data_IF_261625203289
#
_entry.id   IF_261625203289
#
_cell.length_a   1.000
_cell.length_b   1.000
_cell.length_c   1.000
_cell.angle_alpha   90.00
_cell.angle_beta   90.00
_cell.angle_gamma   90.00
#
_symmetry.space_group_name_H-M   'P 1'
#
loop_
_entity.id
_entity.type
_entity.pdbx_description
1 polymer ?
#
# COMPACT_ATOMS: atom_id res chain seq x y z
N UNK A 1 -22.89 45.01 35.61
CA UNK A 1 -23.06 44.58 34.55
C UNK A 1 -22.14 44.31 33.10
N UNK A 2 -21.60 42.35 32.72
CA UNK A 2 -20.56 42.45 31.94
C UNK A 2 -21.20 42.35 30.38
N UNK A 3 -20.40 42.93 29.86
CA UNK A 3 -20.78 42.89 28.07
C UNK A 3 -20.98 41.31 27.43
N UNK A 4 -21.81 41.83 26.59
CA UNK A 4 -21.64 39.74 26.16
C UNK A 4 -20.46 39.67 24.81
N UNK A 5 -19.98 38.49 25.65
CA UNK A 5 -19.06 37.73 24.73
C UNK A 5 -19.31 37.40 23.34
N UNK A 6 -19.20 37.72 22.31
CA UNK A 6 -19.01 37.89 21.28
C UNK A 6 -18.51 36.09 20.97
N UNK A 7 -19.74 35.12 20.40
CA UNK A 7 -19.44 33.80 20.14
C UNK A 7 -18.57 33.89 18.96
N UNK A 8 -17.30 33.55 18.52
CA UNK A 8 -17.19 33.50 17.30
C UNK A 8 -17.64 32.36 16.29
N UNK A 9 -17.93 32.79 15.02
CA UNK A 9 -19.01 31.91 14.27
C UNK A 9 -17.96 30.52 13.77
N UNK A 10 -18.52 29.52 14.20
CA UNK A 10 -18.00 28.39 14.06
C UNK A 10 -17.56 28.07 12.12
N UNK A 11 -18.28 28.67 11.89
CA UNK A 11 -17.78 28.72 10.32
C UNK A 11 -17.11 29.67 9.62
N UNK A 12 -16.59 30.53 10.32
CA UNK A 12 -15.21 31.35 9.94
C UNK A 12 -13.78 30.67 10.24
N UNK A 13 -13.57 29.71 11.30
CA UNK A 13 -12.76 28.69 11.62
C UNK A 13 -12.57 27.73 11.01
N UNK A 14 -13.82 27.43 9.83
CA UNK A 14 -13.45 26.34 8.75
C UNK A 14 -12.85 26.87 7.34
N UNK A 15 -13.12 27.93 7.28
CA UNK A 15 -12.38 29.61 5.80
C UNK A 15 -10.96 29.60 6.15
N UNK A 16 -10.74 29.46 7.70
CA UNK A 16 -8.92 29.75 7.36
C UNK A 16 -8.01 28.75 7.57
N UNK A 17 -8.35 27.32 8.22
CA UNK A 17 -8.08 26.20 8.00
C UNK A 17 -7.38 25.53 6.52
N UNK A 18 -8.49 26.18 5.24
CA UNK A 18 -8.07 25.60 4.01
C UNK A 18 -7.49 26.43 3.33
N UNK A 19 -6.79 27.51 3.46
CA UNK A 19 -6.11 28.24 2.69
C UNK A 19 -4.85 27.58 2.69
N UNK A 20 -4.36 26.68 3.62
CA UNK A 20 -2.98 26.37 3.57
C UNK A 20 -2.76 25.02 2.80
N UNK A 21 -3.70 24.76 1.59
CA UNK A 21 -3.82 23.37 1.21
C UNK A 21 -2.36 23.23 -0.01
N UNK A 22 -1.59 23.16 0.30
CA UNK A 22 0.10 23.23 -0.63
C UNK A 22 -0.50 22.03 -1.61
N UNK A 23 0.67 21.65 -2.41
CA UNK A 23 0.82 21.12 -3.59
C UNK A 23 1.14 19.41 -3.20
N UNK A 24 1.52 19.22 -1.85
CA UNK A 24 1.61 18.06 -1.24
C UNK A 24 0.49 17.20 -1.59
N UNK A 25 -0.99 18.10 -1.03
CA UNK A 25 -1.91 17.28 -1.41
C UNK A 25 -2.45 16.65 -2.59
N UNK A 26 -1.78 17.17 -3.70
CA UNK A 26 -2.08 16.80 -5.35
C UNK A 26 -0.88 15.93 -5.18
N UNK A 27 -0.44 15.67 -4.73
CA UNK A 27 0.82 14.41 -4.72
C UNK A 27 0.15 12.78 -4.15
N UNK A 28 -0.54 13.40 -2.66
CA UNK A 28 -1.36 12.46 -2.14
C UNK A 28 -2.68 11.46 -3.04
N UNK A 29 -2.87 12.50 -3.77
CA UNK A 29 -4.42 12.15 -4.95
C UNK A 29 -3.86 11.22 -5.96
N UNK A 30 -2.11 11.38 -6.64
CA UNK A 30 -2.19 10.51 -7.74
C UNK A 30 -1.07 9.04 -7.50
N UNK A 31 -1.85 8.80 -6.00
CA UNK A 31 -0.92 7.96 -5.62
C UNK A 31 -0.73 6.45 -6.37
N UNK A 32 -2.14 5.80 -6.75
CA UNK A 32 -2.29 4.49 -7.08
C UNK A 32 -2.43 3.50 -7.95
N UNK A 33 -1.37 3.51 -8.73
CA UNK A 33 -1.21 2.31 -10.10
C UNK A 33 -0.37 1.08 -9.73
N UNK A 34 -0.99 0.53 -9.09
CA UNK A 34 -0.66 -1.20 -9.39
C UNK A 34 -2.16 -2.24 -9.72
N UNK A 35 -1.54 -2.93 -11.17
CA UNK A 35 -2.20 -3.51 -11.32
C UNK A 35 -1.67 -5.03 -11.60
N UNK A 36 -1.99 -6.17 -10.63
CA UNK A 36 -1.69 -7.53 -10.92
C UNK A 36 -0.73 -7.93 -11.29
N UNK A 37 0.97 -8.29 -11.02
CA UNK A 37 1.55 -9.45 -11.66
C UNK A 37 1.31 -10.63 -11.63
N UNK A 38 0.34 -11.62 -11.06
CA UNK A 38 -0.16 -12.91 -10.75
C UNK A 38 -1.14 -13.09 -11.32
N UNK A 39 -2.15 -12.92 -12.00
CA UNK A 39 -3.58 -12.92 -12.42
C UNK A 39 -3.05 -13.65 -13.84
N UNK A 40 -2.59 -14.69 -13.62
CA UNK A 40 -2.84 -15.53 -14.85
C UNK A 40 -3.46 -17.25 -14.45
N UNK A 41 -2.71 -17.46 -13.23
CA UNK A 41 -3.42 -19.23 -12.54
C UNK A 41 -4.50 -18.69 -11.50
N UNK A 42 -6.33 -18.67 -11.94
CA UNK A 42 -6.83 -19.42 -11.41
C UNK A 42 -7.71 -18.16 -10.74
N UNK A 43 -8.44 -17.09 -10.88
CA UNK A 43 -9.26 -16.18 -10.97
C UNK A 43 -9.99 -15.91 -11.91
N UNK A 44 -11.35 -16.56 -11.69
CA UNK A 44 -11.99 -16.30 -13.44
C UNK A 44 -13.19 -14.97 -13.54
N UNK A 45 -12.53 -14.10 -12.66
CA UNK A 45 -13.52 -12.58 -11.88
C UNK A 45 -12.41 -11.40 -12.25
N UNK A 46 -11.68 -11.47 -13.24
CA UNK A 46 -10.94 -9.94 -13.20
C UNK A 46 -11.84 -9.48 -14.30
N UNK A 47 -12.55 -8.54 -13.74
CA UNK A 47 -13.48 -7.70 -14.20
C UNK A 47 -13.65 -6.87 -14.73
N UNK A 48 -12.00 -5.85 -14.84
CA UNK A 48 -11.45 -4.65 -14.73
C UNK A 48 -10.20 -4.57 -15.43
N UNK A 49 -10.22 -4.72 -16.90
CA UNK A 49 -9.95 -3.54 -17.26
C UNK A 49 -9.78 -4.21 -19.11
N UNK A 50 -10.19 -3.60 -20.22
CA UNK A 50 -9.95 -4.41 -21.80
C UNK A 50 -8.82 -3.45 -22.18
N UNK A 51 -7.79 -5.05 -22.31
CA UNK A 51 -7.49 -5.23 -23.56
C UNK A 51 -6.60 -6.31 -23.85
N UNK A 52 -7.74 -6.98 -24.17
CA UNK A 52 -7.70 -8.24 -25.54
C UNK A 52 -6.98 -8.08 -26.34
N UNK A 53 -5.56 -9.28 -26.69
CA UNK A 53 -5.34 -9.34 -27.41
C UNK A 53 -4.82 -10.93 -27.36
N UNK A 54 -5.35 -12.19 -28.39
CA UNK A 54 -4.66 -12.83 -28.51
C UNK A 54 -3.50 -13.76 -28.48
N UNK A 55 -3.37 -14.65 -27.55
CA UNK A 55 -1.86 -15.11 -28.03
C UNK A 55 -1.14 -15.08 -26.42
N UNK A 56 -1.08 -16.80 -26.14
CA UNK A 56 -0.29 -17.22 -24.97
C UNK A 56 1.05 -16.76 -25.10
N UNK A 57 1.29 -15.55 -24.14
CA UNK A 57 2.72 -15.52 -23.91
C UNK A 57 2.88 -14.68 -22.63
N UNK A 58 3.99 -15.06 -22.18
CA UNK A 58 4.20 -14.44 -20.80
C UNK A 58 4.22 -12.83 -21.01
N UNK A 59 4.05 -12.03 -19.86
CA UNK A 59 4.23 -10.55 -19.91
C UNK A 59 5.68 -10.09 -19.30
N UNK A 60 6.27 -9.78 -20.81
CA UNK A 60 7.77 -9.10 -20.15
C UNK A 60 7.54 -7.57 -19.44
N UNK A 61 8.08 -6.78 -19.17
CA UNK A 61 8.18 -5.48 -18.06
C UNK A 61 7.64 -4.33 -18.83
N UNK A 62 7.77 -4.51 -20.47
CA UNK A 62 7.43 -2.91 -20.97
C UNK A 62 6.01 -2.70 -21.08
N UNK A 63 5.19 -3.57 -21.17
CA UNK A 63 3.74 -3.24 -21.31
C UNK A 63 2.90 -3.10 -19.66
N UNK A 64 3.75 -3.62 -18.53
CA UNK A 64 3.28 -3.56 -17.04
C UNK A 64 3.95 -2.01 -16.81
N UNK A 65 5.10 -1.18 -17.60
CA UNK A 65 5.28 0.16 -17.02
C UNK A 65 4.27 1.06 -18.10
N UNK A 66 3.72 0.68 -19.19
CA UNK A 66 2.83 1.51 -19.95
C UNK A 66 1.32 1.28 -19.25
N UNK A 67 0.79 0.33 -18.38
CA UNK A 67 -0.29 0.27 -17.39
C UNK A 67 0.04 1.30 -16.42
N UNK A 68 1.24 1.77 -15.88
CA UNK A 68 1.37 2.20 -14.60
C UNK A 68 0.83 3.58 -15.05
N UNK A 69 1.74 3.75 -16.51
CA UNK A 69 1.14 5.61 -16.80
C UNK A 69 -0.15 5.90 -16.73
N UNK A 70 -1.05 4.51 -17.49
CA UNK A 70 -2.51 5.06 -17.79
C UNK A 70 -2.69 5.21 -16.73
N UNK A 71 -2.97 4.43 -14.98
CA UNK A 71 -3.50 4.43 -14.17
C UNK A 71 -2.91 6.17 -13.32
N UNK A 72 -1.75 6.06 -13.40
CA UNK A 72 -1.34 7.49 -12.81
C UNK A 72 -2.31 8.92 -13.64
N UNK A 73 -2.35 8.78 -14.81
CA UNK A 73 -3.03 9.67 -15.60
C UNK A 73 -4.36 9.34 -14.94
N UNK A 74 -5.44 8.45 -15.06
CA UNK A 74 -6.61 8.83 -13.98
C UNK A 74 -6.11 9.22 -13.21
N UNK A 75 -5.78 8.79 -11.98
CA UNK A 75 -5.78 9.46 -10.16
C UNK A 75 -5.64 10.99 -10.77
N UNK A 76 -4.42 11.62 -11.56
CA UNK A 76 -4.21 12.66 -11.66
C UNK A 76 -5.40 13.35 -12.48
N UNK A 77 -6.29 12.86 -13.47
CA UNK A 77 -7.64 13.10 -14.33
C UNK A 77 -8.36 13.11 -12.57
N UNK A 78 -8.88 12.52 -11.97
CA UNK A 78 -9.86 12.09 -10.80
C UNK A 78 -9.66 13.24 -9.80
N UNK A 79 -8.35 13.17 -9.81
CA UNK A 79 -7.30 14.38 -8.47
C UNK A 79 -8.39 15.85 -8.85
N UNK A 80 -8.05 15.80 -10.19
CA UNK A 80 -8.34 17.70 -10.67
C UNK A 80 -9.80 17.52 -10.58
N UNK A 81 -10.64 16.55 -11.42
CA UNK A 81 -12.22 16.59 -11.32
C UNK A 81 -12.62 16.97 -9.70
N UNK A 82 -11.82 16.41 -9.07
CA UNK A 82 -12.20 16.27 -7.35
C UNK A 82 -12.14 17.64 -6.94
N UNK A 83 -10.75 18.35 -7.68
CA UNK A 83 -10.42 19.70 -6.57
C UNK A 83 -10.89 20.86 -7.47
N UNK A 84 -11.53 21.22 -8.99
CA UNK A 84 -12.11 21.92 -9.33
C UNK A 84 -13.37 21.70 -9.36
N UNK A 85 -14.02 20.67 -8.68
CA UNK A 85 -15.32 20.82 -8.27
C UNK A 85 -16.22 21.44 -7.30
N UNK A 86 -15.77 22.88 -7.14
CA UNK A 86 -16.19 23.47 -5.97
C UNK A 86 -17.45 24.70 -6.21
N UNK A 87 -18.46 25.16 -5.68
CA UNK A 87 -18.83 26.32 -6.76
C UNK A 87 -18.33 28.00 -6.83
N UNK A 88 -17.26 27.85 -5.89
CA UNK A 88 -16.57 29.29 -6.65
C UNK A 88 -15.59 29.13 -7.43
N UNK A 89 -14.88 28.06 -8.16
CA UNK A 89 -14.14 27.90 -8.90
C UNK A 89 -14.76 27.33 -10.20
N UNK A 90 -15.80 26.66 -10.21
CA UNK A 90 -16.63 26.75 -11.18
C UNK A 90 -17.85 28.27 -12.13
N UNK A 91 -17.42 29.14 -11.35
CA UNK A 91 -17.12 30.52 -11.62
C UNK A 91 -16.49 30.97 -13.15
N UNK A 92 -15.67 30.03 -13.21
CA UNK A 92 -14.76 30.25 -14.62
C UNK A 92 -15.10 29.59 -15.36
N UNK A 93 -15.11 30.42 -16.53
CA UNK A 93 -15.82 29.34 -18.09
C UNK A 93 -14.80 28.37 -18.23
N UNK A 94 -13.41 28.41 -18.42
CA UNK A 94 -12.51 27.17 -18.53
C UNK A 94 -12.80 26.28 -18.09
N UNK A 95 -13.24 26.48 -16.04
CA UNK A 95 -12.93 25.05 -14.88
C UNK A 95 -14.75 24.26 -15.14
N UNK A 96 -15.90 25.33 -15.69
CA UNK A 96 -16.90 24.86 -15.68
C UNK A 96 -17.08 24.11 -17.46
N UNK A 97 -16.23 24.51 -18.07
CA UNK A 97 -16.08 23.46 -19.56
C UNK A 97 -15.64 22.22 -19.36
N UNK A 98 -14.27 22.64 -18.34
CA UNK A 98 -13.90 21.15 -18.51
C UNK A 98 -14.84 20.20 -17.32
N UNK A 99 -15.18 20.64 -16.53
CA UNK A 99 -16.05 19.70 -15.68
C UNK A 99 -16.99 18.97 -16.50
N UNK A 100 -18.16 19.83 -17.16
CA UNK A 100 -18.76 19.38 -18.43
C UNK A 100 -18.72 18.33 -19.31
N UNK A 101 -17.29 18.52 -19.09
CA UNK A 101 -16.81 17.50 -20.03
C UNK A 101 -16.35 15.89 -19.77
N UNK A 102 -15.78 16.12 -18.78
CA UNK A 102 -15.19 15.12 -17.86
C UNK A 102 -15.84 14.76 -16.21
N UNK A 103 -16.63 15.29 -16.48
CA UNK A 103 -17.23 14.85 -14.83
C UNK A 103 -17.52 13.84 -15.07
N UNK A 104 -19.03 13.57 -15.80
CA UNK A 104 -19.61 12.30 -15.97
C UNK A 104 -18.76 10.94 -16.25
N UNK A 105 -17.61 10.62 -17.13
CA UNK A 105 -16.75 9.91 -17.36
C UNK A 105 -16.01 9.34 -15.89
N UNK A 106 -15.36 10.49 -15.47
CA UNK A 106 -14.83 10.31 -14.45
C UNK A 106 -15.63 9.78 -13.20
N UNK A 107 -16.83 9.88 -13.42
CA UNK A 107 -17.95 9.20 -12.47
C UNK A 107 -18.19 7.83 -12.65
N UNK A 108 -18.61 7.73 -13.47
CA UNK A 108 -18.76 5.88 -14.06
C UNK A 108 -17.28 5.18 -13.89
N UNK A 109 -16.14 6.27 -14.32
CA UNK A 109 -14.73 5.03 -13.63
C UNK A 109 -14.55 5.64 -12.23
N UNK A 110 -14.89 5.76 -11.36
CA UNK A 110 -14.99 5.74 -9.92
C UNK A 110 -16.10 4.87 -9.27
N UNK A 111 -16.97 4.73 -9.98
CA UNK A 111 -17.94 3.42 -9.94
C UNK A 111 -17.39 2.43 -10.42
N UNK A 112 -16.61 2.09 -11.15
CA UNK A 112 -15.81 0.90 -11.49
C UNK A 112 -14.36 0.22 -11.00
N UNK A 113 -13.97 1.56 -10.19
CA UNK A 113 -12.73 1.27 -9.07
C UNK A 113 -13.39 0.43 -8.13
N UNK A 114 -12.13 -0.26 -7.91
CA UNK A 114 -12.22 -0.65 -6.14
C UNK A 114 -12.33 -0.04 -5.08
N UNK A 115 -13.16 -0.12 -4.41
CA UNK A 115 -13.92 1.25 -2.85
C UNK A 115 -13.56 0.26 -1.45
N UNK A 116 -13.80 0.58 -0.61
CA UNK A 116 -13.77 0.09 0.65
C UNK A 116 -14.94 -0.76 0.80
N UNK A 117 -16.14 -0.57 -0.08
CA UNK A 117 -17.24 -1.08 -0.05
C UNK A 117 -17.55 -2.42 -0.49
N UNK A 118 -16.40 -2.82 -1.30
CA UNK A 118 -16.02 -4.17 -1.44
C UNK A 118 -15.93 -5.28 -0.88
N UNK A 119 -15.58 -4.76 0.30
CA UNK A 119 -14.56 -5.28 1.52
C UNK A 119 -15.64 -5.49 2.40
N UNK A 120 -15.98 -6.54 3.04
CA UNK A 120 -16.62 -6.94 4.81
C UNK A 120 -15.75 -7.12 5.73
N UNK A 121 -15.85 -6.40 6.36
CA UNK A 121 -14.64 -5.94 7.76
C UNK A 121 -15.27 -6.89 8.75
N UNK A 122 -14.00 -7.98 8.79
CA UNK A 122 -14.25 -8.94 9.54
C UNK A 122 -13.80 -9.01 11.27
N UNK A 123 -12.27 -8.22 11.37
CA UNK A 123 -12.03 -7.87 12.51
C UNK A 123 -10.83 -6.90 12.57
N UNK A 124 -10.65 -5.22 13.33
CA UNK A 124 -9.76 -4.95 13.57
C UNK A 124 -8.50 -6.14 14.12
N UNK A 125 -7.09 -6.49 13.33
CA UNK A 125 -5.88 -7.20 13.64
C UNK A 125 -4.68 -6.06 13.85
N UNK A 126 -4.59 -5.01 13.49
CA UNK A 126 -3.47 -4.26 13.97
C UNK A 126 -3.81 -2.53 13.74
N UNK A 127 -2.90 -1.90 15.35
CA UNK A 127 -3.27 -0.59 14.80
C UNK A 127 -1.95 0.17 15.05
N UNK A 128 -2.12 0.96 14.05
CA UNK A 128 -0.77 1.81 13.62
C UNK A 128 -0.43 3.54 13.77
N UNK A 129 0.83 4.16 13.68
CA UNK A 129 1.02 5.54 14.03
C UNK A 129 -0.16 6.44 13.20
N UNK A 130 -0.42 5.88 11.68
CA UNK A 130 -1.05 6.63 11.04
C UNK A 130 -2.84 5.86 10.09
N UNK A 131 -2.40 4.53 11.45
CA UNK A 131 -4.09 3.94 11.10
C UNK A 131 -4.68 2.62 11.67
N UNK A 132 -4.90 1.89 10.76
CA UNK A 132 -5.20 0.59 11.13
C UNK A 132 -5.01 -0.79 10.36
N UNK A 133 -5.14 -1.67 10.90
CA UNK A 133 -4.82 -2.85 10.13
C UNK A 133 -6.17 -3.82 10.08
N UNK A 134 -7.19 -4.22 9.16
CA UNK A 134 -8.39 -5.25 8.98
C UNK A 134 -8.11 -5.99 8.68
N UNK A 135 -8.77 -7.20 9.50
CA UNK A 135 -9.08 -8.52 8.34
C UNK A 135 -10.21 -7.98 7.73
N UNK A 136 -10.36 -8.32 6.44
CA UNK A 136 -11.06 -8.52 5.58
C UNK A 136 -11.75 -9.41 4.46
N UNK A 137 -12.86 -9.69 4.09
CA UNK A 137 -13.25 -10.79 2.98
C UNK A 137 -13.87 -9.65 1.75
N UNK A 138 -13.04 -10.24 0.83
CA UNK A 138 -13.80 -9.70 -0.72
C UNK A 138 -15.17 -10.02 -0.55
N UNK A 139 -16.00 -9.13 -0.95
CA UNK A 139 -17.74 -9.40 -1.44
C UNK A 139 -17.72 -10.34 -2.22
N UNK A 140 -17.31 -10.11 -3.92
CA UNK A 140 -17.24 -10.86 -4.91
C UNK A 140 -16.20 -12.54 -4.72
N UNK A 141 -15.33 -12.32 -4.41
CA UNK A 141 -14.61 -13.68 -4.29
C UNK A 141 -14.37 -13.99 -3.35
N UNK A 142 -15.23 -14.13 -2.21
CA UNK A 142 -14.86 -14.79 -0.75
C UNK A 142 -14.07 -14.56 -0.34
N UNK A 143 -12.67 -13.87 -0.99
CA UNK A 143 -11.37 -14.18 -0.55
C UNK A 143 -11.44 -13.35 0.50
N UNK A 144 -10.42 -13.81 1.67
CA UNK A 144 -9.89 -13.14 2.80
C UNK A 144 -8.72 -12.27 2.97
N UNK A 145 -8.21 -10.94 3.00
CA UNK A 145 -7.09 -10.46 2.98
C UNK A 145 -6.66 -9.53 4.24
N UNK A 146 -5.60 -8.94 4.14
CA UNK A 146 -5.53 -7.78 5.32
C UNK A 146 -5.49 -6.59 4.55
N UNK A 147 -5.88 -5.61 5.08
CA UNK A 147 -6.37 -4.10 4.39
C UNK A 147 -5.55 -3.20 5.84
N UNK A 148 -4.95 -2.69 4.96
CA UNK A 148 -3.99 -1.25 6.08
C UNK A 148 -4.74 -0.55 5.54
N UNK A 149 -5.10 0.21 6.49
CA UNK A 149 -5.95 1.98 6.06
C UNK A 149 -4.84 2.92 6.80
N UNK A 150 -4.63 3.87 5.59
CA UNK A 150 -3.58 4.83 6.12
C UNK A 150 -4.48 6.26 6.01
N UNK A 151 -4.67 7.09 7.07
CA UNK A 151 -5.44 8.18 7.15
C UNK A 151 -4.59 9.62 6.17
N UNK A 152 -5.08 10.29 5.22
CA UNK A 152 -4.11 11.43 4.61
C UNK A 152 -4.05 12.48 5.13
N UNK A 153 -5.27 12.67 6.31
CA UNK A 153 -5.17 13.51 6.91
C UNK A 153 -3.58 13.82 7.90
N UNK A 154 -3.61 12.39 8.81
CA UNK A 154 -2.60 12.36 9.70
C UNK A 154 -0.75 12.64 9.01
N UNK A 155 -1.23 11.73 7.92
CA UNK A 155 0.26 11.49 6.50
C UNK A 155 0.76 13.23 6.68
N UNK A 156 -0.51 14.11 5.92
CA UNK A 156 -0.27 15.84 5.79
C UNK A 156 0.34 16.07 6.87
N UNK A 157 -0.31 15.79 7.69
CA UNK A 157 0.38 16.63 9.26
C UNK A 157 1.42 16.13 10.18
N UNK A 158 2.35 15.10 9.62
CA UNK A 158 3.18 14.26 9.75
C UNK A 158 4.49 14.60 8.19
N UNK A 159 4.77 15.58 8.15
CA UNK A 159 5.17 15.62 6.58
C UNK A 159 6.49 14.66 6.33
N UNK A 160 6.99 14.47 7.42
CA UNK A 160 7.82 13.83 8.10
C UNK A 160 8.36 12.30 7.40
N UNK A 161 6.88 11.84 7.05
CA UNK A 161 6.74 10.39 7.64
C UNK A 161 6.14 9.24 6.32
N UNK A 162 6.63 10.20 5.01
CA UNK A 162 5.87 9.76 3.65
C UNK A 162 6.85 8.83 3.57
N UNK A 163 7.35 7.52 3.92
CA UNK A 163 7.68 6.41 3.48
C UNK A 163 6.54 5.70 2.44
N UNK A 164 5.35 5.75 2.25
CA UNK A 164 4.22 4.80 2.25
C UNK A 164 4.46 4.48 0.16
N UNK A 165 5.25 5.10 -0.56
CA UNK A 165 5.84 4.70 -1.67
C UNK A 165 7.16 3.51 -1.98
N UNK A 166 7.80 3.72 -0.80
CA UNK A 166 8.61 2.75 -0.88
C UNK A 166 7.87 1.22 -0.29
N UNK A 167 7.12 1.55 1.05
CA UNK A 167 6.38 0.47 1.47
C UNK A 167 5.86 -0.48 0.29
N UNK A 168 5.10 0.78 -0.58
CA UNK A 168 3.76 -0.18 -2.18
C UNK A 168 4.82 -0.80 -2.86
N UNK A 169 5.64 0.15 -3.09
CA UNK A 169 6.75 -0.39 -4.11
C UNK A 169 7.44 -1.79 -3.75
N UNK A 170 8.04 -1.99 -2.33
CA UNK A 170 8.88 -3.72 -2.24
C UNK A 170 7.40 -4.32 -2.47
N UNK A 171 6.25 -4.09 -1.71
CA UNK A 171 5.22 -5.40 -1.60
C UNK A 171 4.59 -5.45 -2.75
N UNK A 172 4.55 -4.51 -4.24
CA UNK A 172 4.09 -4.46 -4.46
C UNK A 172 5.14 -5.54 -6.29
N UNK A 173 6.13 -5.23 -5.64
CA UNK A 173 7.18 -5.67 -6.88
C UNK A 173 8.48 -6.73 -6.46
N UNK A 174 8.00 -6.97 -5.01
CA UNK A 174 8.47 -8.58 -4.29
C UNK A 174 7.76 -9.35 -4.97
N UNK A 175 9.08 -10.48 -5.80
CA UNK A 175 8.89 -11.45 -6.36
C UNK A 175 9.47 -12.62 -5.23
N UNK A 176 9.47 -12.35 -4.03
CA UNK A 176 10.08 -13.00 -3.09
C UNK A 176 8.77 -13.34 -1.84
N UNK A 177 9.11 -15.58 -1.56
CA UNK A 177 8.10 -15.51 -0.82
C UNK A 177 8.55 -14.76 0.67
N UNK A 178 9.36 -14.29 1.04
CA UNK A 178 9.83 -13.71 1.95
C UNK A 178 8.93 -12.38 2.43
N UNK A 179 8.35 -11.75 1.55
CA UNK A 179 7.52 -10.88 1.94
C UNK A 179 5.96 -10.63 1.83
N UNK A 180 5.41 -9.80 2.72
CA UNK A 180 4.37 -10.13 2.28
C UNK A 180 3.67 -9.34 1.25
N UNK A 181 3.18 -9.76 0.24
CA UNK A 181 2.63 -9.51 -1.35
C UNK A 181 1.35 -8.27 -0.92
N UNK A 182 1.31 -7.31 -1.24
CA UNK A 182 0.21 -6.58 -2.26
C UNK A 182 -0.65 -6.98 -3.36
N UNK A 183 -1.97 -7.40 -3.14
CA UNK A 183 -2.91 -7.53 -4.13
C UNK A 183 -3.20 -6.60 -4.82
N UNK A 184 -3.37 -5.57 -3.81
CA UNK A 184 -3.66 -4.06 -5.10
C UNK A 184 -4.00 -2.97 -3.57
N UNK A 185 -3.92 -1.58 -4.66
CA UNK A 185 -3.93 -0.81 -3.67
C UNK A 185 -5.21 0.21 -4.54
N UNK A 186 -5.78 1.29 -3.30
CA UNK A 186 -6.40 1.92 -3.72
C UNK A 186 -7.14 3.20 -2.73
N UNK A 187 -8.00 4.62 -2.99
CA UNK A 187 -7.52 5.55 -2.52
C UNK A 187 -9.33 6.16 -1.93
N UNK A 188 -9.75 6.63 -0.88
CA UNK A 188 -11.11 7.43 -1.60
C UNK A 188 -10.65 8.65 -1.23
N UNK A 189 -11.45 9.97 -0.21
CA UNK A 189 -11.59 11.00 0.13
C UNK A 189 -10.55 11.32 1.20
N UNK A 190 -10.29 10.27 2.01
CA UNK A 190 -10.05 9.91 3.65
C UNK A 190 -8.75 9.19 3.99
N UNK A 191 -8.86 7.98 3.42
CA UNK A 191 -7.82 6.84 3.29
C UNK A 191 -6.93 6.60 2.03
N UNK A 192 -5.97 5.89 2.02
CA UNK A 192 -5.30 5.02 1.25
C UNK A 192 -5.50 3.31 1.41
N UNK A 193 -5.22 2.40 0.86
CA UNK A 193 -5.81 1.35 1.19
C UNK A 193 -4.98 0.18 0.78
N UNK A 194 -4.42 -0.15 1.19
CA UNK A 194 -3.15 -1.42 0.97
C UNK A 194 -3.90 -2.80 1.23
N UNK A 195 -4.46 -3.54 -0.15
CA UNK A 195 -4.95 -4.98 0.59
C UNK A 195 -3.58 -5.99 0.10
N UNK A 196 -3.21 -6.36 0.89
CA UNK A 196 -2.13 -7.69 1.52
C UNK A 196 -3.09 -8.88 1.51
N UNK A 197 -2.02 -9.77 1.82
CA UNK A 197 -2.43 -11.34 1.83
C UNK A 197 -2.30 -11.31 3.56
N UNK A 198 -3.62 -12.00 3.80
CA UNK A 198 -3.44 -12.48 5.19
C UNK A 198 -2.47 -13.27 5.26
N UNK A 199 -2.22 -13.05 6.76
CA UNK A 199 -1.30 -13.54 7.45
C UNK A 199 -1.85 -14.33 8.72
N UNK A 200 -2.52 -16.02 8.41
CA UNK A 200 -3.27 -16.06 9.81
C UNK A 200 -2.11 -16.58 10.95
N UNK A 201 -1.03 -17.10 10.74
CA UNK A 201 -0.02 -17.44 11.52
C UNK A 201 -0.01 -16.25 12.85
N UNK A 202 -0.36 -15.50 12.72
CA UNK A 202 0.00 -13.87 13.58
C UNK A 202 1.51 -13.82 13.41
N UNK A 203 1.90 -12.72 14.23
CA UNK A 203 3.45 -12.69 14.79
C UNK A 203 3.95 -13.49 15.59
N UNK A 204 5.82 -13.12 15.43
CA UNK A 204 6.59 -13.68 16.24
C UNK A 204 6.70 -13.41 18.07
N UNK A 205 5.68 -12.05 18.36
CA UNK A 205 5.53 -11.20 19.55
C UNK A 205 4.45 -12.26 20.16
N UNK A 206 3.49 -12.85 19.07
CA UNK A 206 2.39 -13.75 19.98
C UNK A 206 2.89 -15.65 19.85
N UNK A 207 3.91 -16.20 19.03
CA UNK A 207 4.69 -16.98 19.43
C UNK A 207 5.72 -17.29 20.41
N UNK A 208 6.38 -16.47 21.21
CA UNK A 208 7.49 -16.19 22.14
C UNK A 208 6.18 -16.08 23.21
N UNK A 209 5.19 -15.45 23.08
CA UNK A 209 4.78 -14.84 24.21
C UNK A 209 3.68 -16.41 24.85
N UNK A 210 3.36 -17.03 23.84
CA UNK A 210 2.42 -18.63 24.24
C UNK A 210 3.53 -19.85 24.39
N UNK A 211 4.42 -19.51 23.81
CA UNK A 211 5.63 -20.79 24.08
C UNK A 211 7.14 -20.54 24.36
N UNK A 212 7.69 -21.34 24.67
CA UNK A 212 9.14 -21.23 25.21
C UNK A 212 9.42 -21.60 23.84
N UNK A 213 10.07 -20.93 23.15
CA UNK A 213 11.13 -21.42 22.14
C UNK A 213 12.45 -21.57 22.12
N UNK A 214 12.18 -23.09 21.54
CA UNK A 214 13.65 -23.87 21.81
C UNK A 214 14.77 -23.20 20.75
N UNK A 215 15.79 -23.95 21.39
CA UNK A 215 16.94 -23.61 20.32
C UNK A 215 16.68 -23.39 18.52
N UNK A 216 16.19 -24.84 18.76
CA UNK A 216 15.91 -25.49 17.45
C UNK A 216 14.91 -24.59 16.53
N UNK A 217 13.72 -24.13 17.03
CA UNK A 217 13.03 -23.41 16.41
C UNK A 217 13.66 -21.65 16.33
N UNK A 218 14.24 -21.41 17.39
CA UNK A 218 15.00 -20.06 16.93
C UNK A 218 16.14 -20.25 16.23
N UNK A 219 16.50 -21.10 15.63
CA UNK A 219 17.86 -21.13 14.36
C UNK A 219 16.72 -21.63 13.38
N UNK A 220 15.76 -21.73 12.91
CA UNK A 220 14.82 -21.93 12.12
C UNK A 220 14.50 -20.47 11.76
N UNK A 221 13.89 -19.63 12.57
CA UNK A 221 13.44 -18.80 12.21
C UNK A 221 13.95 -17.11 11.77
N UNK A 222 15.05 -17.38 12.98
CA UNK A 222 16.49 -16.60 12.09
C UNK A 222 17.48 -16.90 10.93
N UNK A 223 17.29 -18.08 10.55
CA UNK A 223 17.78 -19.01 9.24
C UNK A 223 16.78 -18.00 8.04
N UNK A 224 15.30 -18.04 8.39
CA UNK A 224 14.02 -17.30 7.22
C UNK A 224 14.40 -16.09 7.72
N UNK A 225 14.67 -15.25 8.73
CA UNK A 225 14.80 -14.15 8.85
C UNK A 225 15.92 -13.28 7.84
N UNK A 226 17.11 -14.01 7.95
CA UNK A 226 18.21 -14.06 7.66
C UNK A 226 18.29 -13.73 5.71
N UNK A 227 17.41 -14.91 5.39
CA UNK A 227 16.77 -15.07 3.88
C UNK A 227 15.89 -13.30 3.51
N UNK A 228 14.72 -13.51 4.42
CA UNK A 228 13.84 -12.42 4.27
C UNK A 228 15.01 -10.77 4.17
N UNK A 229 15.83 -10.93 4.68
CA UNK A 229 16.67 -9.55 4.76
C UNK A 229 17.34 -9.33 3.83
N UNK A 230 18.24 -10.44 3.48
CA UNK A 230 18.45 -10.54 2.19
C UNK A 230 18.29 -10.79 0.79
N UNK A 231 16.96 -10.48 1.03
CA UNK A 231 15.70 -10.73 -0.45
C UNK A 231 15.56 -8.99 0.19
N UNK A 232 15.48 -8.58 0.61
CA UNK A 232 15.19 -6.88 0.72
C UNK A 232 16.53 -6.14 0.32
N UNK A 233 17.79 -6.54 1.02
CA UNK A 233 18.63 -5.78 0.67
C UNK A 233 19.20 -6.17 -0.93
N UNK A 234 18.63 -7.22 -1.60
CA UNK A 234 18.90 -7.32 -2.92
C UNK A 234 17.90 -7.10 -3.70
N UNK A 235 16.86 -6.12 -3.62
CA UNK A 235 16.11 -4.72 -3.90
C UNK A 235 15.98 -3.29 -4.03
N UNK A 236 17.79 -3.36 -3.05
CA UNK A 236 18.47 -2.10 -2.99
C UNK A 236 18.15 -1.42 -1.72
N UNK A 237 17.15 -2.14 -0.78
CA UNK A 237 16.31 -1.17 -0.01
C UNK A 237 16.81 -2.05 1.56
N UNK A 238 16.92 -0.78 2.37
CA UNK A 238 17.07 -1.72 4.17
C UNK A 238 16.05 -1.70 4.86
N UNK A 239 15.80 -2.45 5.75
CA UNK A 239 14.25 -1.71 6.54
C UNK A 239 14.27 -1.31 7.07
N UNK A 240 15.46 -0.88 8.33
CA UNK A 240 15.56 -0.11 9.40
C UNK A 240 14.58 -0.37 10.71
N UNK A 241 13.46 -1.27 10.81
CA UNK A 241 12.24 -1.67 12.08
C UNK A 241 11.89 -3.25 11.59
N UNK A 242 13.12 -3.88 11.88
CA UNK A 242 13.72 -5.37 11.86
C UNK A 242 13.40 -5.69 13.68
N UNK A 243 11.69 -5.91 13.99
CA UNK A 243 11.15 -6.65 15.24
C UNK A 243 10.40 -7.39 15.11
N UNK A 244 9.97 -8.62 16.10
CA UNK A 244 9.19 -9.74 16.04
C UNK A 244 7.92 -9.16 15.58
N UNK A 245 7.38 -8.18 16.21
CA UNK A 245 6.04 -7.43 15.35
C UNK A 245 6.30 -7.55 14.08
N UNK A 246 6.88 -7.01 13.15
CA UNK A 246 6.97 -6.56 11.89
C UNK A 246 7.53 -8.62 11.23
N UNK A 247 7.38 -9.70 11.95
CA UNK A 247 7.50 -10.98 11.21
C UNK A 247 6.21 -11.98 11.51
N UNK A 248 5.91 -11.99 10.38
CA UNK A 248 4.72 -12.80 10.37
C UNK A 248 4.35 -13.75 9.89
N UNK A 249 3.89 -14.43 10.17
CA UNK A 249 3.64 -16.36 10.03
C UNK A 249 2.12 -16.37 8.88
N UNK A 250 2.88 -17.47 8.36
CA UNK A 250 1.52 -17.59 7.02
C UNK A 250 1.27 -19.33 7.71
N UNK A 251 -0.01 -20.21 6.66
CA UNK A 251 -0.77 -20.94 7.03
C UNK A 251 0.20 -21.87 7.61
N UNK A 252 1.37 -22.47 7.41
CA UNK A 252 2.31 -23.27 6.81
C UNK A 252 3.72 -23.20 8.67
N UNK A 253 3.53 -22.07 8.74
CA UNK A 253 4.27 -21.70 10.02
C UNK A 253 5.55 -20.83 9.13
N UNK A 254 5.54 -20.36 8.18
CA UNK A 254 6.90 -19.74 7.42
C UNK A 254 6.73 -18.29 7.74
N UNK A 255 7.91 -17.96 7.85
CA UNK A 255 8.12 -16.52 7.94
C UNK A 255 7.82 -15.47 6.69
N UNK A 256 7.25 -14.57 6.96
CA UNK A 256 7.27 -13.11 5.72
C UNK A 256 7.73 -11.32 6.80
N UNK A 257 8.45 -10.83 5.96
CA UNK A 257 8.46 -9.65 6.58
C UNK A 257 7.02 -8.98 6.33
N UNK A 258 6.65 -7.70 7.29
CA UNK A 258 5.80 -6.84 7.06
C UNK A 258 5.97 -5.64 7.46
N UNK A 259 5.53 -4.84 7.26
CA UNK A 259 5.89 -3.16 7.82
C UNK A 259 6.73 -2.72 7.15
N UNK A 260 6.69 -2.27 5.66
CA UNK A 260 7.96 -1.25 5.08
C UNK A 260 8.01 0.38 5.04
N UNK A 261 7.22 0.71 6.17
CA UNK A 261 7.08 2.30 6.44
C UNK A 261 8.33 2.94 6.87
N UNK A 262 9.40 1.84 7.10
CA UNK A 262 10.47 2.72 7.73
C UNK A 262 11.74 2.50 6.24
N UNK A 263 11.37 1.99 5.55
CA UNK A 263 12.32 1.10 4.24
C UNK A 263 12.96 2.34 3.94
N UNK A 264 14.31 2.04 3.55
CA UNK A 264 15.07 3.23 2.32
C UNK A 264 16.35 2.55 1.57
N UNK A 265 15.98 3.42 0.55
CA UNK A 265 16.90 2.69 -0.75
C UNK A 265 18.34 2.96 -0.28
N UNK A 266 19.56 2.08 -1.00
CA UNK A 266 20.38 2.16 -0.50
C UNK A 266 21.23 3.04 -1.73
N UNK A 267 22.05 3.88 -1.57
CA UNK A 267 22.53 4.59 -2.27
C UNK A 267 24.03 3.91 -3.26
N UNK A 268 24.24 4.17 -4.16
CA UNK A 268 25.04 3.73 -5.44
C UNK A 268 26.01 3.21 -4.70
N UNK A 269 26.93 3.24 -3.36
CA UNK A 269 28.23 3.66 -3.29
C UNK A 269 27.65 1.65 -2.79
N UNK A 270 26.94 1.42 -1.84
CA UNK A 270 27.00 0.20 -1.39
C UNK A 270 27.19 -0.80 -1.94
N UNK A 271 26.85 -0.60 -3.31
CA UNK A 271 27.32 -1.72 -4.68
C UNK A 271 29.24 -1.90 -4.74
N UNK A 272 30.20 -0.96 -4.34
CA UNK A 272 31.62 -0.93 -4.14
C UNK A 272 32.23 -1.89 -2.94
N UNK A 273 31.24 -2.25 -2.38
CA UNK A 273 31.80 -3.20 -1.68
C UNK A 273 30.86 -4.23 -1.81
N UNK A 274 31.78 -5.98 -2.15
CA UNK A 274 30.83 -6.81 -2.33
C UNK A 274 30.05 -7.25 -1.17
N UNK A 275 28.65 -7.21 -0.74
CA UNK A 275 28.40 -8.12 0.10
C UNK A 275 28.72 -9.13 0.45
N UNK A 276 28.73 -9.57 1.67
CA UNK A 276 29.57 -10.31 2.34
C UNK A 276 29.68 -11.83 1.54
N UNK A 277 31.01 -12.29 1.58
CA UNK A 277 31.34 -13.80 1.04
C UNK A 277 30.29 -14.68 0.67
N UNK A 278 29.37 -14.88 -0.01
CA UNK A 278 28.53 -16.05 -0.78
C UNK A 278 28.52 -16.82 1.10
N UNK A 279 27.72 -16.98 1.57
CA UNK A 279 27.54 -18.11 2.29
C UNK A 279 27.00 -19.50 1.21
N UNK A 280 28.21 -20.33 0.48
CA UNK A 280 27.41 -21.67 0.31
C UNK A 280 27.38 -22.05 1.38
N UNK A 281 26.17 -22.70 1.63
CA UNK A 281 25.45 -23.16 2.24
C UNK A 281 25.45 -24.58 1.42
N UNK A 282 27.26 -25.01 1.43
CA UNK A 282 27.38 -26.64 0.89
C UNK A 282 26.33 -27.99 1.28
N UNK A 283 25.56 -28.51 0.48
CA UNK A 283 25.07 -29.53 0.95
C UNK A 283 26.20 -30.97 1.02
N UNK A 284 26.21 -30.80 2.54
CA UNK A 284 27.17 -32.25 2.44
C UNK A 284 26.30 -32.70 4.06
N UNK A 285 24.62 -33.51 3.70
CA UNK A 285 24.70 -34.06 4.97
C UNK A 285 24.66 -35.46 4.27
N UNK A 286 25.73 -36.44 4.34
CA UNK A 286 25.87 -37.53 4.48
C UNK A 286 27.09 -38.26 5.98
N UNK A 287 26.26 -38.97 6.58
CA UNK A 287 26.61 -39.16 7.98
C UNK A 287 27.48 -39.39 9.20
#
# INVERSE_FOLDING_TARGET
MPRPQRYADPSQLVIGHRKLMGEEERGLRICLAVTHKHAWNGCPDAKYFLFSRRGGGELRGSVFQTCIWVLCVWDSMNALVLDLDYPALRKNKNIETFLNRYEKVMGTIRELQMKSEDFDRVKVIGRGAFGEVQLVRHKASQKVYAMKLLSKFEMIKRSDSAFFWEERDIMAFSDSPWVVQLCCAFQDDRYLYMVMEYMPGGDLVNLTSTYDVPEKWAKFYTAEVVLALDAIHSMGFIHRDVKPDNMLLDRLGHLKLADFGTCMKMDTVWFTYPPFPTVYIAHTWTD
#
